data_IF_694291619996
#
_entry.id   IF_694291619996
#
_cell.length_a   1.000
_cell.length_b   1.000
_cell.length_c   1.000
_cell.angle_alpha   90.00
_cell.angle_beta   90.00
_cell.angle_gamma   90.00
#
_symmetry.space_group_name_H-M   'P 1'
#
loop_
_entity.id
_entity.type
_entity.pdbx_description
1 polymer ?
#
# COMPACT_ATOMS: atom_id res chain seq x y z
N UNK A 1 5.82 -8.87 -38.58
CA UNK A 1 5.95 -8.02 -37.87
C UNK A 1 5.14 -6.71 -37.83
N UNK A 2 4.30 -6.73 -36.73
CA UNK A 2 3.43 -5.59 -36.02
C UNK A 2 4.12 -4.85 -35.31
N UNK A 3 4.76 -3.72 -36.02
CA UNK A 3 5.48 -2.59 -34.90
C UNK A 3 4.06 -1.71 -34.82
N UNK A 4 4.06 -2.33 -33.52
CA UNK A 4 2.95 -1.55 -32.60
C UNK A 4 3.66 -0.17 -32.20
N UNK A 5 3.01 0.82 -32.88
CA UNK A 5 3.69 1.78 -32.83
C UNK A 5 2.89 2.81 -31.14
N UNK A 6 3.85 2.45 -30.28
CA UNK A 6 2.75 3.03 -28.67
C UNK A 6 2.75 4.36 -29.38
N UNK A 7 1.51 4.92 -28.45
CA UNK A 7 1.44 6.49 -28.65
C UNK A 7 2.52 6.69 -27.82
N UNK A 8 3.26 7.96 -28.27
CA UNK A 8 4.75 8.71 -27.74
C UNK A 8 4.34 8.66 -26.23
N UNK A 9 3.23 9.15 -26.05
CA UNK A 9 2.89 9.26 -24.54
C UNK A 9 2.63 8.28 -23.50
N UNK A 10 2.71 6.96 -24.11
CA UNK A 10 2.87 5.82 -23.22
C UNK A 10 4.26 5.59 -23.43
N UNK A 11 5.10 6.12 -23.96
CA UNK A 11 6.69 5.89 -24.30
C UNK A 11 7.09 6.92 -22.94
N UNK A 12 6.50 8.21 -23.38
CA UNK A 12 6.93 9.16 -22.20
C UNK A 12 6.57 9.12 -20.68
N UNK A 13 5.41 8.21 -20.36
CA UNK A 13 4.89 8.08 -18.88
C UNK A 13 5.65 7.23 -18.31
N UNK A 14 6.14 6.26 -19.44
CA UNK A 14 7.18 4.93 -19.02
C UNK A 14 8.56 5.34 -18.80
N UNK A 15 9.08 6.43 -19.29
CA UNK A 15 10.52 6.80 -19.03
C UNK A 15 9.89 7.26 -17.37
N UNK A 16 9.16 8.38 -17.10
CA UNK A 16 8.71 8.93 -15.93
C UNK A 16 8.58 8.01 -15.09
N UNK A 17 7.77 7.47 -15.00
CA UNK A 17 7.46 6.09 -14.18
C UNK A 17 9.23 5.49 -13.86
N UNK A 18 10.16 4.84 -15.14
CA UNK A 18 11.19 4.51 -14.12
C UNK A 18 12.24 5.91 -13.78
N UNK A 19 12.37 6.94 -14.05
CA UNK A 19 13.13 8.16 -13.24
C UNK A 19 12.58 8.49 -12.21
N UNK A 20 10.91 7.91 -11.90
CA UNK A 20 11.12 7.80 -10.36
C UNK A 20 11.60 6.84 -9.67
N UNK A 21 11.39 5.72 -10.02
CA UNK A 21 11.75 4.35 -9.58
C UNK A 21 12.98 4.56 -9.22
N UNK A 22 14.10 4.98 -10.03
CA UNK A 22 15.59 4.91 -9.93
C UNK A 22 15.67 5.85 -8.85
N UNK A 23 14.96 7.54 -8.55
CA UNK A 23 15.31 8.49 -7.96
C UNK A 23 14.52 7.76 -6.19
N UNK A 24 13.52 7.44 -6.34
CA UNK A 24 12.81 6.95 -5.25
C UNK A 24 12.50 5.72 -4.73
N UNK A 25 13.42 4.80 -5.72
CA UNK A 25 13.20 3.25 -4.89
C UNK A 25 13.73 2.63 -4.03
N UNK A 26 15.00 3.30 -4.44
CA UNK A 26 16.01 2.89 -2.72
C UNK A 26 15.38 3.43 -1.61
N UNK A 27 14.61 4.51 -1.25
CA UNK A 27 13.96 5.06 0.02
C UNK A 27 12.56 4.33 -0.04
N UNK A 28 12.06 3.88 -1.18
CA UNK A 28 10.80 3.14 -0.57
C UNK A 28 11.22 1.56 -0.09
N UNK A 29 12.32 0.96 -0.93
CA UNK A 29 12.43 -0.26 -0.39
C UNK A 29 13.43 -0.40 1.06
N UNK A 30 13.62 1.07 1.28
CA UNK A 30 14.10 0.80 2.62
C UNK A 30 12.86 0.76 3.90
N UNK A 31 12.08 1.58 3.74
CA UNK A 31 10.39 2.41 4.09
C UNK A 31 10.03 0.86 4.48
N UNK A 32 9.97 -0.27 3.48
CA UNK A 32 9.11 -1.63 3.09
C UNK A 32 10.13 -2.70 4.26
N UNK A 33 11.36 -2.17 4.07
CA UNK A 33 12.47 -3.42 4.84
C UNK A 33 12.01 -2.67 6.31
N UNK A 34 12.00 -1.59 6.72
CA UNK A 34 11.70 -1.00 8.02
C UNK A 34 10.34 -2.28 8.59
N UNK A 35 9.18 -1.67 7.70
CA UNK A 35 7.81 -1.98 7.69
C UNK A 35 8.09 -4.12 8.00
N UNK A 36 8.83 -4.89 7.00
CA UNK A 36 9.00 -6.27 7.49
C UNK A 36 9.43 -6.60 8.25
N UNK A 37 10.33 -5.66 8.77
CA UNK A 37 11.36 -5.92 10.10
C UNK A 37 12.42 -7.08 9.52
N UNK A 38 12.84 -6.93 8.05
CA UNK A 38 14.26 -7.39 7.62
C UNK A 38 15.33 -7.18 7.83
N UNK A 39 17.00 -7.42 7.57
CA UNK A 39 17.94 -6.96 7.74
C UNK A 39 18.06 -6.72 6.55
N UNK A 40 18.24 -5.20 6.39
CA UNK A 40 19.02 -4.50 4.93
C UNK A 40 19.50 -5.26 3.64
N UNK A 41 20.40 -6.31 4.44
CA UNK A 41 21.37 -7.02 3.37
C UNK A 41 20.23 -8.35 2.73
N UNK A 42 19.30 -9.00 3.23
CA UNK A 42 18.28 -9.82 2.81
C UNK A 42 16.96 -9.18 3.05
N UNK A 43 16.15 -8.96 2.14
CA UNK A 43 14.95 -7.95 2.41
C UNK A 43 13.76 -8.59 1.07
N UNK A 44 13.72 -10.31 1.24
CA UNK A 44 12.96 -10.51 0.35
C UNK A 44 11.65 -9.87 0.46
N UNK A 45 10.81 -10.13 1.66
CA UNK A 45 9.44 -9.59 1.82
C UNK A 45 9.40 -8.29 1.46
N UNK A 46 10.22 -7.13 1.93
CA UNK A 46 10.29 -6.05 1.62
C UNK A 46 10.20 -5.96 -0.54
N UNK A 47 11.37 -6.38 -0.61
CA UNK A 47 10.76 -6.56 -2.24
C UNK A 47 9.74 -6.96 -2.52
N UNK A 48 8.75 -7.78 -1.88
CA UNK A 48 7.65 -8.21 -2.83
C UNK A 48 6.70 -7.45 -2.39
N UNK A 49 6.50 -6.60 -1.20
CA UNK A 49 5.82 -5.93 -1.07
C UNK A 49 6.04 -4.39 -1.67
N UNK A 50 7.09 -3.96 -2.10
CA UNK A 50 7.40 -2.71 -2.75
C UNK A 50 7.05 -3.23 -4.53
N UNK A 51 7.54 -4.22 -4.78
CA UNK A 51 7.22 -4.31 -6.52
C UNK A 51 5.64 -4.98 -6.73
N UNK A 52 5.31 -4.98 -5.11
CA UNK A 52 3.50 -5.27 -5.45
C UNK A 52 2.64 -3.80 -5.29
N UNK A 53 3.23 -2.48 -4.45
CA UNK A 53 2.85 -0.80 -4.69
C UNK A 53 3.10 -0.33 -6.04
N UNK A 54 4.47 -0.93 -6.38
CA UNK A 54 4.78 -0.17 -7.53
C UNK A 54 4.10 -0.86 -9.18
N UNK A 55 3.55 -2.25 -8.72
CA UNK A 55 3.07 -2.72 -9.80
C UNK A 55 1.90 -1.91 -10.02
N UNK A 56 1.13 -1.91 -8.63
CA UNK A 56 -0.25 -1.27 -8.46
C UNK A 56 -0.35 0.30 -9.25
N UNK A 57 0.43 1.11 -8.86
CA UNK A 57 1.02 2.31 -8.92
C UNK A 57 1.35 2.04 -10.70
N UNK A 58 2.11 1.87 -11.28
CA UNK A 58 2.31 1.23 -12.89
C UNK A 58 1.09 0.92 -13.63
N UNK A 59 -0.05 0.66 -13.01
CA UNK A 59 -1.09 0.73 -13.53
C UNK A 59 -1.68 1.53 -13.39
N UNK A 60 -2.03 2.56 -12.37
CA UNK A 60 -2.57 3.95 -12.41
C UNK A 60 -1.57 4.97 -12.73
N UNK A 61 -0.67 5.16 -12.88
CA UNK A 61 0.12 6.36 -13.68
C UNK A 61 -0.13 7.17 -14.60
N UNK A 62 -0.95 6.84 -15.31
CA UNK A 62 -1.54 7.55 -16.46
C UNK A 62 -2.74 8.43 -15.91
N UNK A 63 -2.97 8.26 -14.84
CA UNK A 63 -4.16 8.88 -13.76
C UNK A 63 -3.98 9.57 -12.73
N UNK A 64 -2.70 9.47 -12.53
CA UNK A 64 -2.06 9.92 -11.14
C UNK A 64 -1.64 11.41 -11.25
N UNK A 65 -1.76 12.05 -12.48
CA UNK A 65 -0.83 13.38 -12.60
C UNK A 65 -1.04 14.88 -11.56
N UNK A 66 -2.34 14.10 -11.23
CA UNK A 66 -2.35 15.73 -9.59
C UNK A 66 -1.99 14.92 -8.15
N UNK A 67 -1.60 13.63 -8.28
CA UNK A 67 -1.26 13.22 -6.71
C UNK A 67 0.57 13.07 -6.91
N UNK A 68 1.57 13.16 -5.73
CA UNK A 68 2.73 12.94 -5.52
C UNK A 68 2.90 11.34 -5.54
N UNK A 69 3.83 11.31 -6.33
CA UNK A 69 3.89 9.32 -6.93
C UNK A 69 4.41 8.29 -6.03
N UNK A 70 5.51 9.72 -4.97
CA UNK A 70 5.81 9.09 -3.85
C UNK A 70 5.00 8.70 -2.38
N UNK A 71 3.81 9.80 -2.67
CA UNK A 71 3.30 9.38 -1.16
C UNK A 71 2.15 8.60 -1.51
N UNK A 72 1.48 8.03 -2.73
CA UNK A 72 0.68 7.22 -3.78
C UNK A 72 1.22 6.30 -3.32
N UNK A 73 2.78 5.73 -3.67
CA UNK A 73 3.17 4.13 -3.13
C UNK A 73 3.31 3.90 -1.63
N UNK A 74 3.93 5.32 -0.84
CA UNK A 74 3.50 4.87 0.40
C UNK A 74 2.40 4.39 1.09
N UNK A 75 1.30 5.12 0.67
CA UNK A 75 -0.18 4.76 0.99
C UNK A 75 -0.63 3.04 0.61
N UNK A 76 0.28 2.81 -0.64
CA UNK A 76 0.08 1.27 -1.19
C UNK A 76 0.68 0.69 -0.23
N UNK A 77 2.15 0.94 -0.19
CA UNK A 77 2.74 0.22 0.77
C UNK A 77 2.06 -0.24 2.41
N UNK A 78 1.60 1.00 3.07
CA UNK A 78 0.63 0.59 3.89
C UNK A 78 -0.19 -0.34 3.91
N UNK A 79 -1.45 0.00 2.65
CA UNK A 79 -1.98 -0.69 2.25
C UNK A 79 -2.08 -2.02 2.66
N UNK A 80 -0.98 -2.03 1.88
CA UNK A 80 -0.63 -3.96 1.33
C UNK A 80 -0.21 -4.53 2.58
N UNK A 81 0.46 -3.93 3.56
CA UNK A 81 1.24 -4.40 4.78
C UNK A 81 0.02 -4.39 5.97
N UNK A 82 -0.60 -3.31 6.03
CA UNK A 82 -2.09 -3.88 7.09
C UNK A 82 -2.55 -5.00 6.21
N UNK A 83 -3.03 -5.41 4.91
CA UNK A 83 -3.93 -6.00 4.38
C UNK A 83 -3.15 -7.72 4.54
N UNK A 84 -1.88 -7.57 3.93
CA UNK A 84 -0.67 -8.82 4.39
C UNK A 84 -0.70 -9.15 5.95
N UNK A 85 -0.53 -8.42 6.94
CA UNK A 85 0.01 -8.69 8.75
C UNK A 85 -1.25 -9.14 9.14
N UNK A 86 -2.56 -8.80 8.77
CA UNK A 86 -3.99 -9.28 9.46
C UNK A 86 -3.98 -10.92 9.24
N UNK A 87 -2.96 -11.50 8.72
CA UNK A 87 -2.92 -13.02 8.26
C UNK A 87 -2.30 -13.21 10.07
N UNK A 88 -3.27 -14.62 10.53
CA UNK A 88 -2.78 -14.06 12.22
C UNK A 88 -1.67 -14.83 13.06
N UNK A 89 -1.03 -13.25 13.04
CA UNK A 89 0.40 -13.53 13.15
C UNK A 89 0.29 -13.66 15.03
N UNK A 90 -0.53 -15.04 15.43
CA UNK A 90 -0.28 -15.26 16.90
C UNK A 90 1.20 -15.84 17.31
N UNK A 91 2.28 -15.71 16.79
CA UNK A 91 3.41 -16.57 17.02
C UNK A 91 4.79 -16.02 16.65
N UNK A 92 5.20 -14.46 17.19
CA UNK A 92 6.05 -14.12 17.29
C UNK A 92 6.61 -13.18 18.28
N UNK A 93 5.84 -13.42 19.45
CA UNK A 93 6.15 -12.47 21.12
C UNK A 93 7.67 -13.04 21.54
N UNK A 94 8.33 -14.15 20.76
CA UNK A 94 9.33 -15.10 21.51
C UNK A 94 10.57 -15.44 20.56
N UNK A 95 11.56 -15.06 20.66
CA UNK A 95 13.05 -15.42 20.33
C UNK A 95 13.47 -15.19 18.93
N UNK A 96 14.21 -14.15 18.96
CA UNK A 96 15.45 -14.36 17.75
C UNK A 96 15.67 -13.15 18.11
N UNK A 97 16.14 -12.55 18.94
CA UNK A 97 17.51 -11.34 18.99
C UNK A 97 18.78 -11.82 18.07
N UNK A 98 19.10 -11.99 16.81
CA UNK A 98 20.18 -12.30 16.17
C UNK A 98 20.35 -11.19 14.79
N UNK A 99 21.63 -11.63 13.79
CA UNK A 99 21.70 -11.04 12.82
C UNK A 99 20.99 -11.24 11.69
N UNK A 100 19.96 -12.08 11.58
CA UNK A 100 18.93 -12.67 10.64
C UNK A 100 17.64 -11.60 10.98
N UNK A 101 17.42 -10.51 12.15
CA UNK A 101 15.96 -9.90 12.14
C UNK A 101 16.89 -8.50 12.30
N UNK A 102 15.42 -7.50 11.63
CA UNK A 102 16.09 -6.52 11.02
C UNK A 102 15.35 -5.45 12.92
N UNK A 103 16.22 -4.25 12.70
CA UNK A 103 15.98 -3.52 14.19
C UNK A 103 14.65 -3.60 14.58
N UNK A 104 13.47 -3.03 13.74
CA UNK A 104 12.29 -3.08 14.37
C UNK A 104 11.65 -4.78 14.36
N UNK A 105 12.25 -5.61 14.28
CA UNK A 105 11.61 -7.21 14.43
C UNK A 105 11.07 -7.67 16.13
N UNK A 106 11.69 -6.44 16.76
CA UNK A 106 10.56 -6.68 18.43
C UNK A 106 9.53 -5.92 18.46
N UNK A 107 8.93 -5.30 17.23
CA UNK A 107 7.72 -4.40 17.05
C UNK A 107 6.82 -5.17 16.62
N UNK A 108 5.84 -4.92 17.27
CA UNK A 108 4.03 -5.15 16.19
C UNK A 108 4.13 -4.76 15.44
N UNK A 109 3.39 -5.35 14.03
CA UNK A 109 3.17 -4.82 12.71
C UNK A 109 2.86 -3.06 13.15
N UNK A 110 1.52 -3.11 13.92
CA UNK A 110 1.56 -1.37 14.11
C UNK A 110 1.75 -0.70 15.10
N UNK A 111 2.86 -1.34 15.68
CA UNK A 111 4.02 -0.11 16.40
C UNK A 111 5.18 0.27 15.41
N UNK A 112 5.70 -0.98 14.25
CA UNK A 112 6.30 -0.74 13.39
C UNK A 112 5.45 0.62 12.14
N UNK A 113 4.30 0.06 11.79
CA UNK A 113 3.95 1.64 11.04
C UNK A 113 4.06 2.55 11.30
N UNK A 114 3.63 2.73 12.85
CA UNK A 114 3.91 4.01 13.39
C UNK A 114 5.05 4.67 13.33
N UNK A 115 6.31 4.18 14.07
CA UNK A 115 7.17 4.28 14.10
C UNK A 115 8.21 5.02 12.41
N UNK A 116 8.07 4.08 12.09
CA UNK A 116 7.90 4.22 10.38
C UNK A 116 7.36 5.70 9.97
N UNK A 117 6.30 6.03 9.82
CA UNK A 117 5.56 6.82 9.50
C UNK A 117 5.87 8.27 10.25
N UNK A 118 6.10 8.30 11.63
CA UNK A 118 6.19 9.29 12.18
C UNK A 118 7.35 9.76 12.47
N UNK A 119 8.79 9.00 12.48
CA UNK A 119 9.60 9.21 13.17
C UNK A 119 10.50 8.64 11.64
N UNK A 120 10.38 7.98 10.61
CA UNK A 120 11.35 8.07 9.49
C UNK A 120 11.00 8.71 8.57
N UNK A 121 9.56 8.96 8.10
CA UNK A 121 8.84 9.53 7.05
C UNK A 121 8.55 11.21 7.39
N UNK A 122 8.38 11.40 8.77
CA UNK A 122 8.16 12.70 9.53
C UNK A 122 6.57 12.35 9.28
N UNK A 123 5.96 12.37 8.89
CA UNK A 123 4.13 12.26 8.50
C UNK A 123 3.88 11.95 10.17
N UNK A 124 3.54 14.02 10.14
CA UNK A 124 2.59 14.23 11.74
C UNK A 124 1.49 13.13 12.20
N UNK A 125 1.84 13.10 13.79
CA UNK A 125 0.85 11.96 13.83
C UNK A 125 -0.65 12.07 13.90
N UNK A 126 -1.00 13.05 13.65
CA UNK A 126 -2.72 13.13 12.87
C UNK A 126 -2.91 12.86 11.49
N UNK A 127 -1.99 12.95 10.51
CA UNK A 127 -1.90 12.31 9.09
C UNK A 127 -1.76 10.87 9.30
N UNK A 128 -0.62 10.82 9.97
CA UNK A 128 -0.14 8.83 10.59
C UNK A 128 -1.94 8.45 10.74
N UNK A 129 -2.96 9.05 11.70
CA UNK A 129 -4.31 8.72 12.33
C UNK A 129 -4.96 8.37 11.62
N UNK A 130 -5.40 9.46 10.30
CA UNK A 130 -6.43 9.28 9.18
C UNK A 130 -5.87 8.16 8.46
N UNK A 131 -4.23 7.77 8.10
CA UNK A 131 -3.92 7.00 7.00
C UNK A 131 -4.23 5.30 7.57
N UNK A 132 -3.90 5.57 9.12
CA UNK A 132 -4.36 4.16 9.53
C UNK A 132 -5.74 4.40 10.05
N UNK A 133 -7.19 4.78 9.98
CA UNK A 133 -8.00 4.91 10.39
C UNK A 133 -7.98 4.19 12.44
N UNK A 134 -6.61 5.81 12.69
CA UNK A 134 -6.68 4.67 14.59
C UNK A 134 -7.10 6.17 14.70
N UNK A 135 -7.62 6.43 16.58
CA UNK A 135 -7.47 7.71 17.27
C UNK A 135 -6.14 8.43 17.34
N UNK A 136 -5.64 9.37 17.21
CA UNK A 136 -4.39 10.14 17.66
C UNK A 136 -3.73 9.87 19.01
N UNK A 137 -4.71 9.50 19.92
CA UNK A 137 -4.03 9.21 21.23
C UNK A 137 -3.09 7.84 21.35
N UNK A 138 -3.90 6.82 20.37
CA UNK A 138 -4.00 5.71 20.24
C UNK A 138 -2.41 5.53 19.29
N UNK A 139 -2.10 6.06 18.21
CA UNK A 139 -0.62 7.02 17.44
C UNK A 139 0.15 6.97 18.92
N UNK A 140 0.05 7.97 19.78
CA UNK A 140 1.22 8.35 20.44
C UNK A 140 1.56 7.34 21.47
N UNK A 141 0.55 6.72 21.95
CA UNK A 141 0.57 5.72 22.69
C UNK A 141 1.94 4.36 21.82
N UNK A 142 1.12 3.90 21.09
CA UNK A 142 1.81 2.81 19.79
C UNK A 142 3.52 3.50 20.00
N UNK A 143 3.64 4.73 19.51
CA UNK A 143 5.10 5.43 19.17
C UNK A 143 6.16 5.31 20.48
N UNK A 144 4.96 5.95 21.72
CA UNK A 144 5.71 5.66 22.72
C UNK A 144 6.47 4.40 23.23
N UNK A 145 5.34 3.41 23.47
CA UNK A 145 5.63 2.09 23.71
C UNK A 145 7.15 1.47 22.73
N UNK A 146 7.10 1.85 21.16
CA UNK A 146 7.82 1.41 20.25
C UNK A 146 9.38 2.02 20.65
N UNK A 147 8.70 3.17 20.96
CA UNK A 147 10.61 3.81 21.04
C UNK A 147 10.93 3.29 22.72
N UNK A 148 9.97 2.89 23.80
CA UNK A 148 10.62 2.46 25.02
C UNK A 148 11.14 0.71 24.06
N UNK A 149 10.31 0.15 23.61
CA UNK A 149 10.77 -1.33 23.28
C UNK A 149 12.17 -1.73 22.49
N UNK A 150 12.47 -0.99 21.36
CA UNK A 150 13.84 -0.31 20.93
C UNK A 150 14.75 -0.23 21.76
N UNK A 151 14.79 0.73 22.76
CA UNK A 151 15.94 1.61 23.79
C UNK A 151 16.05 -0.12 24.50
N UNK A 152 15.11 -0.76 24.84
CA UNK A 152 15.04 -1.94 25.60
C UNK A 152 15.99 -2.92 24.89
N UNK A 153 15.37 -3.20 23.73
CA UNK A 153 16.92 -4.00 22.86
C UNK A 153 17.82 -3.35 22.61
N UNK A 154 18.70 -2.56 22.55
CA UNK A 154 19.30 -1.80 22.39
C UNK A 154 20.19 -1.92 23.49
N UNK A 155 19.61 -1.56 25.05
CA UNK A 155 20.45 -1.79 26.44
C UNK A 155 20.42 -3.27 25.89
N UNK A 156 19.91 -4.34 25.84
CA UNK A 156 20.29 -5.79 26.14
C UNK A 156 21.29 -5.98 25.50
N UNK A 157 21.09 -5.42 24.16
CA UNK A 157 22.48 -5.66 23.42
C UNK A 157 23.82 -5.24 23.81
N UNK A 158 24.18 -3.91 24.43
CA UNK A 158 25.35 -2.97 24.90
C UNK A 158 25.87 -4.04 26.24
N UNK A 159 24.75 -4.38 26.92
CA UNK A 159 25.07 -4.84 28.03
C UNK A 159 25.78 -6.53 28.04
N UNK A 160 25.90 -6.85 26.76
CA UNK A 160 26.40 -8.33 25.93
C UNK A 160 27.56 -8.70 25.85
N UNK A 161 28.12 -7.05 25.48
CA UNK A 161 29.43 -6.04 25.26
C UNK A 161 30.34 -6.10 26.01
N UNK A 162 29.75 -5.58 27.23
CA UNK A 162 30.76 -5.13 28.48
C UNK A 162 30.26 -5.17 30.02
N UNK A 163 30.70 -5.60 30.72
CA UNK A 163 30.80 -5.27 32.04
C UNK A 163 30.96 -3.67 32.58
N UNK A 164 29.87 -3.75 33.13
CA UNK A 164 30.00 -2.81 34.55
C UNK A 164 30.12 -1.20 34.36
N UNK A 165 28.70 -0.48 33.80
CA UNK A 165 29.00 0.97 33.99
C UNK A 165 27.88 1.18 34.23
N UNK A 166 27.23 2.02 35.32
CA UNK A 166 25.73 2.73 35.29
C UNK A 166 26.18 3.99 35.18
N UNK A 167 25.76 4.94 34.03
CA UNK A 167 25.47 6.43 34.06
C UNK A 167 24.04 6.82 34.80
N UNK A 168 24.36 7.83 36.24
CA UNK A 168 23.57 8.78 36.46
C UNK A 168 22.92 9.98 35.75
N UNK A 169 22.31 10.40 36.34
CA UNK A 169 21.75 11.70 35.46
C UNK A 169 20.51 11.80 34.40
N UNK A 170 19.36 12.51 34.69
CA UNK A 170 18.12 12.56 34.22
C UNK A 170 18.15 13.81 33.75
N UNK A 171 17.83 13.84 32.03
CA UNK A 171 17.52 15.25 31.94
C UNK A 171 16.13 15.78 31.16
N UNK A 172 15.32 16.28 31.61
CA UNK A 172 14.18 16.64 31.75
C UNK A 172 13.60 16.56 29.77
N UNK A 173 15.10 17.26 29.24
CA UNK A 173 14.60 16.71 27.19
C UNK A 173 14.73 15.11 27.03
N UNK A 174 14.26 14.01 27.82
CA UNK A 174 14.82 13.03 27.24
C UNK A 174 13.70 12.52 25.97
N UNK A 175 12.55 12.51 26.04
CA UNK A 175 12.32 12.07 24.77
C UNK A 175 12.52 12.33 23.01
N UNK A 176 12.76 13.56 23.00
CA UNK A 176 13.24 14.09 21.74
C UNK A 176 14.23 13.59 21.59
N UNK A 177 15.56 13.32 22.58
CA UNK A 177 16.52 12.47 22.50
C UNK A 177 16.47 11.00 21.99
N UNK A 178 15.79 10.40 22.46
CA UNK A 178 15.72 9.15 22.63
C UNK A 178 14.95 8.68 21.23
N UNK A 179 14.20 9.37 20.94
CA UNK A 179 13.33 9.82 19.11
C UNK A 179 14.20 9.54 18.48
N UNK A 180 15.77 10.91 18.63
CA UNK A 180 16.41 11.02 17.33
C UNK A 180 17.59 9.68 17.65
N UNK A 181 17.70 9.35 18.28
CA UNK A 181 18.52 7.82 19.05
C UNK A 181 18.20 6.76 17.78
N UNK A 182 16.10 6.74 18.51
CA UNK A 182 15.55 5.93 16.92
C UNK A 182 15.94 6.16 15.53
N UNK A 183 15.61 7.54 15.53
CA UNK A 183 15.93 7.76 13.86
C UNK A 183 17.43 7.82 13.46
N UNK A 184 18.46 7.78 14.09
CA UNK A 184 19.53 7.07 13.67
C UNK A 184 19.25 5.49 13.29
N UNK A 185 19.04 4.56 14.40
CA UNK A 185 18.84 3.51 14.40
C UNK A 185 17.97 3.20 13.06
N UNK A 186 16.94 3.95 12.61
CA UNK A 186 16.66 3.72 11.01
C UNK A 186 16.84 3.95 9.78
N UNK A 187 18.02 4.92 10.20
CA UNK A 187 18.58 5.68 8.99
C UNK A 187 19.70 4.34 8.58
N UNK A 188 19.32 3.36 8.36
CA UNK A 188 20.72 2.01 8.11
C UNK A 188 21.14 2.58 6.53
N UNK A 189 22.51 2.16 6.25
CA UNK A 189 22.13 1.72 4.57
C UNK A 189 21.56 1.42 3.92
N UNK A 190 20.62 1.99 2.84
CA UNK A 190 19.47 1.68 1.59
C UNK A 190 19.62 0.18 1.62
N UNK A 191 18.93 -0.33 1.39
CA UNK A 191 19.26 -1.94 0.75
C UNK A 191 19.33 -1.42 -0.84
N UNK A 192 19.93 -2.65 -1.05
CA UNK A 192 20.55 -2.38 -2.93
C UNK A 192 19.30 -2.50 -3.66
N UNK A 193 18.86 -1.84 -4.48
CA UNK A 193 17.63 -1.88 -5.62
C UNK A 193 17.77 -3.26 -6.29
N UNK A 194 17.28 -4.16 -6.95
CA UNK A 194 17.66 -4.94 -7.46
C UNK A 194 17.17 -3.88 -9.08
N UNK A 195 17.80 -4.02 -9.77
CA UNK A 195 17.99 -3.41 -11.46
C UNK A 195 16.62 -3.34 -11.59
N UNK A 196 16.47 -4.80 -12.01
CA UNK A 196 15.18 -5.06 -12.83
C UNK A 196 13.57 -4.85 -12.30
N UNK A 197 14.04 -4.23 -10.83
CA UNK A 197 12.32 -4.00 -10.19
C UNK A 197 11.51 -3.41 -11.02
N UNK A 198 12.04 -2.42 -11.38
CA UNK A 198 11.28 -1.31 -12.77
C UNK A 198 10.29 -2.14 -13.68
N UNK A 199 11.06 -3.10 -14.42
CA UNK A 199 10.76 -3.82 -15.30
C UNK A 199 9.71 -5.39 -15.28
N UNK A 200 9.60 -5.74 -13.81
CA UNK A 200 9.20 -6.40 -13.04
C UNK A 200 7.76 -5.68 -12.46
N UNK A 201 7.95 -4.35 -11.74
CA UNK A 201 6.79 -3.75 -11.85
C UNK A 201 5.87 -3.83 -12.90
N UNK A 202 6.13 -3.06 -14.03
CA UNK A 202 6.08 -2.28 -14.93
C UNK A 202 5.19 -3.76 -15.67
N UNK A 203 5.62 -4.90 -15.65
CA UNK A 203 4.84 -6.19 -16.47
C UNK A 203 3.55 -6.30 -15.47
N UNK A 204 3.91 -6.07 -14.20
CA UNK A 204 2.71 -6.82 -13.40
C UNK A 204 1.81 -5.96 -13.27
N UNK A 205 2.13 -4.47 -13.39
CA UNK A 205 0.95 -3.15 -13.64
C UNK A 205 0.51 -2.97 -14.95
N UNK A 206 0.73 -3.97 -16.33
CA UNK A 206 0.14 -4.10 -17.28
C UNK A 206 -0.79 -4.75 -17.42
N UNK A 207 -0.47 -6.18 -16.46
CA UNK A 207 -1.24 -7.07 -16.34
C UNK A 207 -2.64 -6.66 -15.30
N UNK A 208 -2.80 -6.05 -14.34
CA UNK A 208 -3.66 -5.30 -13.51
C UNK A 208 -4.27 -4.31 -14.48
N UNK A 209 -4.16 -3.53 -15.15
CA UNK A 209 -4.73 -2.67 -16.26
C UNK A 209 -5.19 -3.29 -17.13
N UNK A 210 -5.03 -4.26 -17.64
CA UNK A 210 -5.91 -5.28 -18.36
C UNK A 210 -6.74 -5.77 -17.78
N UNK A 211 -7.14 -6.32 -16.27
CA UNK A 211 -7.81 -7.26 -15.55
C UNK A 211 -8.95 -5.58 -15.50
N UNK A 212 -8.42 -4.96 -15.18
CA UNK A 212 -9.47 -3.68 -14.84
C UNK A 212 -10.65 -3.09 -16.09
N UNK A 213 -9.73 -3.35 -17.29
CA UNK A 213 -10.07 -2.80 -18.66
C UNK A 213 -11.43 -3.89 -18.99
N UNK A 214 -10.95 -5.62 -18.77
CA UNK A 214 -11.46 -6.34 -18.83
C UNK A 214 -12.40 -6.46 -18.44
N UNK A 215 -12.55 -6.35 -16.68
CA UNK A 215 -14.05 -5.52 -15.88
C UNK A 215 -14.65 -5.32 -15.91
N UNK A 216 -14.83 -3.94 -16.40
CA UNK A 216 -15.32 -2.74 -17.04
C UNK A 216 -16.12 -3.42 -18.82
N UNK A 217 -14.93 -4.02 -19.50
CA UNK A 217 -15.70 -4.59 -20.82
C UNK A 217 -16.94 -5.36 -20.72
N UNK A 218 -16.59 -6.52 -19.12
CA UNK A 218 -17.33 -7.16 -19.28
C UNK A 218 -18.99 -7.06 -18.66
N UNK A 219 -18.65 -5.71 -18.07
CA UNK A 219 -19.91 -4.69 -17.15
C UNK A 219 -20.43 -4.06 -18.04
N UNK A 220 -19.83 -3.60 -18.87
CA UNK A 220 -20.48 -3.11 -19.63
C UNK A 220 -21.35 -3.87 -20.92
N UNK A 221 -20.84 -5.28 -21.35
CA UNK A 221 -21.03 -6.22 -22.20
C UNK A 221 -22.55 -6.59 -21.97
N UNK A 222 -22.38 -7.06 -20.18
CA UNK A 222 -23.72 -7.56 -19.78
C UNK A 222 -24.76 -6.69 -19.60
N UNK A 223 -24.62 -5.05 -19.43
CA UNK A 223 -25.28 -3.94 -19.34
C UNK A 223 -26.32 -3.99 -20.83
N UNK A 224 -25.35 -4.10 -21.82
CA UNK A 224 -25.64 -3.89 -23.08
C UNK A 224 -26.39 -5.28 -23.75
N UNK A 225 -26.18 -6.14 -23.44
CA UNK A 225 -27.08 -7.29 -23.28
C UNK A 225 -28.49 -8.00 -22.63
N UNK A 226 -28.53 -6.82 -20.99
CA UNK A 226 -29.70 -6.90 -21.03
C UNK A 226 -30.57 -5.89 -21.18
N UNK A 227 -30.12 -4.62 -21.90
CA UNK A 227 -30.58 -3.39 -23.05
C UNK A 227 -31.27 -4.47 -24.23
N UNK A 228 -30.77 -5.34 -24.50
CA UNK A 228 -31.32 -5.93 -25.96
C UNK A 228 -32.62 -6.83 -25.65
N UNK A 229 -31.78 -7.90 -24.42
CA UNK A 229 -32.82 -8.55 -24.00
C UNK A 229 -34.30 -7.92 -23.74
N UNK A 230 -34.21 -6.83 -22.75
CA UNK A 230 -35.18 -5.98 -22.28
C UNK A 230 -35.54 -4.88 -23.41
N UNK A 231 -35.39 -4.76 -24.47
CA UNK A 231 -35.65 -4.52 -25.55
C UNK A 231 -36.47 -5.45 -26.55
N UNK A 232 -35.95 -6.50 -26.77
CA UNK A 232 -36.91 -7.61 -27.44
C UNK A 232 -38.20 -8.02 -26.66
N UNK A 233 -38.06 -7.86 -25.19
CA UNK A 233 -39.08 -8.22 -24.54
C UNK A 233 -40.10 -7.47 -24.50
N UNK A 234 -39.65 -5.62 -24.58
CA UNK A 234 -41.15 -4.82 -24.58
C UNK A 234 -41.70 -4.97 -26.05
N UNK A 235 -40.92 -5.41 -26.91
CA UNK A 235 -41.45 -5.43 -28.56
C UNK A 235 -42.34 -6.73 -28.69
N UNK A 236 -41.92 -7.74 -28.21
CA UNK A 236 -42.93 -8.56 -27.83
C UNK A 236 -44.09 -8.51 -26.75
N UNK A 237 -44.14 -8.08 -26.09
CA UNK A 237 -45.16 -7.87 -24.55
C UNK A 237 -45.89 -6.66 -25.66
N UNK A 238 -45.64 -5.44 -26.26
CA UNK A 238 -46.66 -4.14 -27.19
C UNK A 238 -47.28 -3.75 -25.74
N UNK A 239 -46.54 -3.81 -24.67
CA UNK A 239 -47.36 -3.35 -23.43
C UNK A 239 -48.02 -2.00 -23.50
N UNK A 240 -47.83 -1.36 -24.79
CA UNK A 240 -48.27 0.02 -24.82
C UNK A 240 -49.70 -0.72 -25.85
N UNK A 241 -50.03 -1.59 -26.47
CA UNK A 241 -51.52 -1.80 -27.08
C UNK A 241 -52.61 -1.93 -26.24
N UNK A 242 -52.93 -0.93 -26.67
CA UNK A 242 -54.49 -0.62 -26.17
C UNK A 242 -55.09 -1.24 -26.72
N UNK A 243 -56.21 -2.04 -25.46
CA UNK A 243 -56.99 -3.09 -25.47
C UNK A 243 -57.89 -2.33 -26.50
N UNK A 244 -58.63 -3.51 -27.82
CA UNK A 244 -59.86 -2.80 -28.70
C UNK A 244 -60.94 -2.44 -27.48
N UNK A 245 -61.00 -1.02 -27.65
CA UNK A 245 -62.92 -0.85 -26.94
C UNK A 245 -63.11 -1.46 -27.92
N UNK A 246 -64.04 -2.45 -26.81
CA UNK A 246 -65.57 -2.84 -27.16
C UNK A 246 -66.58 -1.69 -27.37
N UNK A 247 -66.72 -1.70 -28.02
CA UNK A 247 -67.90 0.04 -28.47
C UNK A 247 -68.67 -0.52 -29.67
N UNK A 248 -69.37 -1.29 -29.74
CA UNK A 248 -70.30 -1.29 -30.62
C UNK A 248 -71.81 -1.86 -29.62
N UNK A 249 -72.84 -1.35 -29.30
CA UNK A 249 -73.72 -1.43 -28.52
C UNK A 249 -74.77 -2.17 -29.40
N UNK A 250 -75.26 -3.42 -28.93
CA UNK A 250 -76.21 -4.23 -30.05
C UNK A 250 -77.48 -3.23 -30.05
N UNK A 251 -77.63 -2.61 -31.21
CA UNK A 251 -78.76 -2.33 -31.86
C UNK A 251 -79.92 -3.40 -32.07
N UNK A 252 -80.57 -3.33 -30.85
CA UNK A 252 -81.76 -4.79 -31.44
C UNK A 252 -82.79 -4.15 -32.48
N UNK A 253 -83.01 -4.99 -33.42
CA UNK A 253 -83.75 -4.52 -34.02
C UNK A 253 -85.08 -4.94 -33.94
N UNK A 254 -86.15 -4.11 -33.84
CA UNK A 254 -87.82 -4.35 -33.70
C UNK A 254 -88.47 -5.43 -34.51
#
# INVERSE_FOLDING_TARGET
MRESRQPPLAGRSAREFEAFVAGAGGRLLHVATLLTAEPSGRCLRAQRLLLGALARLCAEWDRLRDEDPYDRTRQELVTRFTSGAWRPHRRSRTRGTGAEHGVLARLGPQERLVVVLTLYEGVPEAQTAALLGLPQARVRTLGTRAVSLLRGARATAAAGTAPGRRPGGRPTGRQGLKEEEVRRMLDLPYPRMPADLHVRASRRGARLRRRRRTLHRVECALLLVAAIVFAVWAVAVEPWAVPPSATTPEIGGW
#
